data_IF_453423801670
#
_entry.id   IF_453423801670
#
_cell.length_a   1.000
_cell.length_b   1.000
_cell.length_c   1.000
_cell.angle_alpha   90.00
_cell.angle_beta   90.00
_cell.angle_gamma   90.00
#
_symmetry.space_group_name_H-M   'P 1'
#
loop_
_entity.id
_entity.type
_entity.pdbx_description
1 polymer ?
#
# COMPACT_ATOMS: atom_id res chain seq x y z
N UNK A 1 -6.58 20.28 -8.17
CA UNK A 1 -5.69 19.74 -8.07
C UNK A 1 -5.76 18.92 -6.95
N UNK A 2 -5.28 17.50 -7.56
CA UNK A 2 -5.50 16.06 -6.18
C UNK A 2 -4.38 16.86 -5.33
N UNK A 3 -4.45 16.72 -3.75
CA UNK A 3 -3.26 17.02 -3.22
C UNK A 3 -2.40 16.08 -2.61
N UNK A 4 -3.09 14.27 -3.09
CA UNK A 4 -2.80 13.01 -2.65
C UNK A 4 -2.95 12.28 -4.11
N UNK A 5 -2.31 12.28 -4.61
CA UNK A 5 -2.32 11.19 -5.87
C UNK A 5 -1.73 9.85 -5.60
N UNK A 6 -0.77 9.78 -5.10
CA UNK A 6 0.32 9.21 -4.54
C UNK A 6 -0.25 7.70 -4.06
N UNK A 7 -0.37 6.68 -4.82
CA UNK A 7 -0.15 4.77 -3.72
C UNK A 7 1.02 4.33 -4.06
N UNK A 8 1.40 4.29 -2.71
CA UNK A 8 2.43 3.25 -3.08
C UNK A 8 2.11 1.79 -2.94
N UNK A 9 2.36 0.67 -4.01
CA UNK A 9 2.09 -0.69 -4.04
C UNK A 9 2.90 -1.30 -3.46
N UNK A 10 2.94 -2.23 -2.44
CA UNK A 10 4.10 -2.83 -1.79
C UNK A 10 4.01 -4.86 -2.64
N UNK A 11 3.76 -5.29 -3.35
CA UNK A 11 3.76 -6.34 -4.26
C UNK A 11 5.01 -7.07 -4.68
N UNK A 12 4.95 -8.31 -4.11
CA UNK A 12 6.16 -8.63 -4.77
C UNK A 12 6.11 -9.35 -5.96
N UNK A 13 5.17 -9.94 -6.57
CA UNK A 13 5.08 -10.08 -7.93
C UNK A 13 5.43 -9.42 -8.88
N UNK A 14 6.17 -9.31 -9.83
CA UNK A 14 6.39 -8.20 -10.85
C UNK A 14 5.13 -7.76 -11.92
N UNK A 15 4.86 -9.10 -12.15
CA UNK A 15 3.17 -8.69 -12.73
C UNK A 15 2.47 -7.81 -12.42
N UNK A 16 1.99 -8.63 -11.26
CA UNK A 16 0.83 -8.09 -10.48
C UNK A 16 1.04 -6.47 -10.12
N UNK A 17 2.08 -6.08 -9.73
CA UNK A 17 2.78 -4.96 -8.95
C UNK A 17 2.63 -3.79 -10.46
N UNK A 18 3.16 -4.03 -11.43
CA UNK A 18 3.21 -3.53 -12.62
C UNK A 18 1.81 -3.09 -12.93
N UNK A 19 1.00 -4.35 -13.19
CA UNK A 19 -0.27 -4.47 -13.81
C UNK A 19 -1.11 -3.02 -12.74
N UNK A 20 -1.04 -3.50 -11.14
CA UNK A 20 -1.93 -2.18 -10.50
C UNK A 20 -1.01 -1.16 -10.76
N UNK A 21 -0.03 -0.66 -10.49
CA UNK A 21 0.55 0.52 -11.23
C UNK A 21 -0.04 1.29 -12.12
N UNK A 22 -0.46 0.29 -13.51
CA UNK A 22 -0.75 1.03 -14.90
C UNK A 22 -2.47 1.15 -14.61
N UNK A 23 -2.78 -0.05 -13.80
CA UNK A 23 -4.56 0.29 -14.02
C UNK A 23 -4.79 1.53 -13.48
N UNK A 24 -4.29 2.25 -12.18
CA UNK A 24 -3.97 3.06 -11.16
C UNK A 24 -3.74 4.56 -11.64
N UNK A 25 -2.16 4.27 -12.69
CA UNK A 25 -1.90 5.74 -13.78
C UNK A 25 -3.33 5.94 -14.81
N UNK A 26 -4.25 4.74 -15.35
CA UNK A 26 -5.20 5.16 -16.08
C UNK A 26 -6.20 5.63 -15.26
N UNK A 27 -6.27 5.30 -14.26
CA UNK A 27 -7.84 6.18 -12.98
C UNK A 27 -7.14 7.58 -12.57
N UNK A 28 -6.08 8.03 -13.11
CA UNK A 28 -5.47 9.34 -12.69
C UNK A 28 -5.01 9.54 -11.25
N UNK A 29 -4.29 8.22 -10.67
CA UNK A 29 -3.44 7.85 -9.37
C UNK A 29 -1.82 7.80 -9.70
N UNK A 30 -1.17 8.12 -9.44
CA UNK A 30 0.39 7.95 -9.63
C UNK A 30 0.66 7.10 -8.62
N UNK A 31 1.42 5.63 -8.83
CA UNK A 31 1.44 4.56 -8.45
C UNK A 31 3.03 4.39 -8.00
N UNK A 32 3.36 4.55 -7.30
CA UNK A 32 5.25 3.82 -7.17
C UNK A 32 4.82 2.92 -6.35
N UNK A 33 5.95 1.88 -6.83
CA UNK A 33 5.45 0.19 -6.45
C UNK A 33 7.01 -0.01 -5.90
N UNK A 34 6.99 -0.87 -4.87
CA UNK A 34 8.19 -1.55 -4.14
C UNK A 34 7.86 -3.05 -4.05
N UNK A 35 8.81 -3.67 -4.10
CA UNK A 35 8.74 -5.24 -4.73
C UNK A 35 8.57 -5.88 -2.80
N UNK A 36 9.05 -5.38 -2.33
CA UNK A 36 9.34 -6.15 -0.61
C UNK A 36 8.92 -4.79 0.46
N UNK A 37 9.15 -4.99 1.77
CA UNK A 37 8.85 -3.97 3.09
C UNK A 37 9.44 -3.06 2.92
N UNK A 38 11.02 -3.59 2.59
CA UNK A 38 11.94 -3.31 3.08
C UNK A 38 12.37 -1.59 2.43
N UNK A 39 11.87 -2.03 0.77
CA UNK A 39 12.09 -1.25 -0.58
C UNK A 39 10.87 -0.32 -0.03
N UNK A 40 10.08 -0.36 0.19
CA UNK A 40 8.95 0.34 0.66
C UNK A 40 8.68 1.38 1.76
N UNK A 41 9.72 0.57 2.97
CA UNK A 41 10.59 1.75 4.07
C UNK A 41 11.43 3.07 3.26
N UNK A 42 11.96 2.66 2.53
CA UNK A 42 13.02 3.31 2.18
C UNK A 42 12.46 4.05 1.43
N UNK A 43 11.37 3.63 0.24
CA UNK A 43 10.81 4.81 -0.61
C UNK A 43 9.60 5.61 0.52
N UNK A 44 9.25 5.29 1.34
CA UNK A 44 8.51 6.56 2.11
C UNK A 44 9.62 7.48 3.05
N UNK A 45 10.82 6.70 3.68
CA UNK A 45 11.22 7.74 4.20
C UNK A 45 11.90 9.13 3.01
N UNK A 46 12.25 8.57 1.76
CA UNK A 46 12.63 9.53 1.00
C UNK A 46 11.53 10.23 0.52
N UNK A 47 10.19 10.00 0.28
CA UNK A 47 9.40 10.83 -0.14
C UNK A 47 9.31 11.86 0.92
N UNK A 48 9.35 11.68 2.76
CA UNK A 48 8.45 12.41 3.41
C UNK A 48 10.02 13.36 3.69
N UNK A 49 11.11 13.52 3.06
CA UNK A 49 11.99 14.99 2.86
C UNK A 49 11.31 15.79 1.62
N UNK A 50 10.69 15.07 0.69
CA UNK A 50 9.71 16.20 0.01
C UNK A 50 8.86 16.40 0.13
N UNK A 51 7.99 16.43 1.30
CA UNK A 51 6.79 16.89 1.58
C UNK A 51 6.44 18.09 0.36
N UNK A 52 5.14 18.16 0.04
CA UNK A 52 3.58 17.53 0.78
C UNK A 52 3.48 15.68 -0.32
N UNK A 53 4.57 15.31 -0.49
CA UNK A 53 4.60 14.11 -1.40
C UNK A 53 4.15 12.70 -0.90
N UNK A 54 4.34 12.66 0.26
CA UNK A 54 3.44 11.28 1.42
C UNK A 54 2.48 10.64 0.14
N UNK A 55 2.21 9.16 0.36
CA UNK A 55 1.18 8.13 -0.60
C UNK A 55 0.14 8.67 0.62
N UNK A 56 -1.17 8.76 0.12
CA UNK A 56 -2.43 8.82 0.53
C UNK A 56 -2.81 7.20 0.98
N UNK A 57 -2.21 6.36 0.39
CA UNK A 57 -2.27 5.08 0.76
C UNK A 57 -1.22 3.75 0.54
N UNK A 58 -1.32 2.84 1.44
CA UNK A 58 -0.12 2.24 0.91
C UNK A 58 -0.89 0.95 0.56
N UNK A 59 -0.72 0.28 -0.97
CA UNK A 59 -1.27 -1.26 -0.23
C UNK A 59 -0.31 -2.01 -0.27
N UNK A 60 -0.61 -2.58 0.65
CA UNK A 60 0.36 -3.95 1.60
C UNK A 60 -0.24 -5.26 1.17
N UNK A 61 0.70 -6.17 0.44
CA UNK A 61 0.65 -7.66 0.31
C UNK A 61 0.94 -8.04 1.64
N UNK A 62 0.20 -9.03 2.61
CA UNK A 62 0.87 -9.66 3.55
C UNK A 62 1.95 -10.55 3.13
N UNK A 63 1.69 -11.40 2.18
CA UNK A 63 2.25 -12.46 1.97
C UNK A 63 3.62 -12.55 1.24
N UNK A 64 4.84 -11.74 1.64
CA UNK A 64 5.80 -11.57 0.71
C UNK A 64 6.89 -12.01 1.54
N UNK A 65 7.55 -13.51 0.69
CA UNK A 65 8.59 -13.73 1.04
C UNK A 65 9.86 -13.66 2.18
N UNK A 66 10.70 -12.45 2.01
CA UNK A 66 11.55 -11.57 2.66
C UNK A 66 10.83 -10.96 3.43
N UNK A 67 10.72 -9.10 3.72
CA UNK A 67 10.40 -8.62 4.67
C UNK A 67 8.84 -8.41 4.04
N UNK A 68 8.36 -8.86 5.17
CA UNK A 68 6.80 -9.41 4.75
C UNK A 68 5.83 -8.09 5.12
N UNK A 69 4.36 -7.94 5.12
CA UNK A 69 3.76 -6.70 5.37
C UNK A 69 3.84 -6.58 6.75
N UNK A 70 3.74 -8.21 7.27
CA UNK A 70 3.78 -7.53 8.47
C UNK A 70 5.13 -6.86 9.22
N UNK A 71 5.93 -7.61 8.95
CA UNK A 71 7.26 -6.66 9.35
C UNK A 71 7.69 -5.12 8.46
N UNK A 72 7.44 -5.11 7.48
CA UNK A 72 6.98 -4.00 7.18
C UNK A 72 5.86 -2.91 8.19
N UNK A 73 4.74 -2.96 8.32
CA UNK A 73 3.70 -2.52 9.39
C UNK A 73 4.64 -1.85 10.78
N UNK A 74 5.36 -3.23 11.20
CA UNK A 74 5.89 -2.94 12.75
C UNK A 74 6.97 -1.65 12.36
N UNK A 75 7.60 -2.07 11.79
CA UNK A 75 8.62 -0.60 10.90
C UNK A 75 8.24 0.39 11.10
N UNK A 76 7.38 0.57 10.50
CA UNK A 76 6.40 1.47 10.23
C UNK A 76 5.55 2.51 11.08
N UNK A 77 5.15 1.88 11.95
CA UNK A 77 4.49 2.33 13.00
C UNK A 77 5.73 2.69 14.02
N UNK A 78 6.64 2.29 13.70
CA UNK A 78 8.09 2.77 14.74
C UNK A 78 8.90 3.40 14.75
N UNK A 79 8.39 4.25 13.08
CA UNK A 79 8.73 5.11 12.67
C UNK A 79 7.98 7.12 12.83
N UNK A 80 7.67 8.01 13.48
CA UNK A 80 6.65 8.44 13.80
C UNK A 80 6.37 9.52 12.38
N UNK A 81 7.52 9.18 11.67
CA UNK A 81 7.35 10.23 10.55
C UNK A 81 6.90 9.59 9.51
N UNK A 82 6.60 8.42 9.35
CA UNK A 82 5.46 7.87 7.98
C UNK A 82 4.99 6.86 8.87
N UNK A 83 5.02 6.88 10.54
CA UNK A 83 3.58 6.20 10.82
C UNK A 83 1.78 6.11 10.70
N UNK A 84 1.85 7.44 10.65
CA UNK A 84 0.38 8.24 10.23
C UNK A 84 -0.12 7.41 7.99
N UNK A 85 0.54 6.83 7.33
CA UNK A 85 0.05 6.67 6.43
C UNK A 85 -0.34 5.65 6.33
N UNK A 86 -1.75 5.79 5.68
CA UNK A 86 -3.17 4.33 6.02
C UNK A 86 -2.37 3.42 5.14
N UNK A 87 -3.02 2.38 5.53
CA UNK A 87 -2.73 0.78 4.40
C UNK A 87 -3.81 0.14 4.68
N UNK A 88 -3.60 -0.44 3.48
CA UNK A 88 -4.96 -1.62 3.06
C UNK A 88 -3.99 -2.64 3.36
N UNK A 89 -4.78 -3.77 3.67
CA UNK A 89 -3.78 -5.02 3.16
C UNK A 89 -4.50 -5.89 2.12
N UNK A 90 -3.87 -6.54 1.06
CA UNK A 90 -4.02 -7.44 0.34
C UNK A 90 -3.62 -8.88 0.77
N UNK A 91 -4.50 -9.42 0.69
CA UNK A 91 -4.10 -11.21 1.25
C UNK A 91 -5.31 -12.17 0.49
N UNK A 92 -5.06 -13.49 0.35
CA UNK A 92 -5.99 -14.66 -0.01
C UNK A 92 -6.18 -15.31 1.30
N UNK A 93 -5.48 -14.71 2.36
CA UNK A 93 -5.96 -15.35 4.04
C UNK A 93 -7.29 -15.27 4.08
N UNK A 94 -7.32 -16.38 4.60
CA UNK A 94 -8.85 -16.87 4.68
C UNK A 94 -9.09 -15.68 6.22
N UNK A 95 -9.08 -15.39 6.96
CA UNK A 95 -8.90 -14.38 7.97
C UNK A 95 -8.25 -13.15 8.09
N UNK A 96 -8.06 -13.05 6.94
CA UNK A 96 -7.59 -11.14 6.35
C UNK A 96 -8.25 -10.35 7.24
N UNK A 97 -9.41 -10.40 7.48
CA UNK A 97 -9.70 -9.07 8.61
C UNK A 97 -9.82 -8.84 9.88
N UNK A 98 -9.27 -9.81 10.27
CA UNK A 98 -8.72 -10.37 11.89
C UNK A 98 -7.07 -9.89 11.48
N UNK A 99 -6.44 -10.15 10.26
CA UNK A 99 -5.11 -9.78 10.22
C UNK A 99 -4.97 -8.06 10.19
N UNK A 100 -5.93 -7.51 9.61
CA UNK A 100 -6.08 -6.16 9.01
C UNK A 100 -6.00 -5.67 10.55
N UNK A 101 -6.95 -6.18 10.92
CA UNK A 101 -7.94 -5.44 12.35
C UNK A 101 -6.24 -5.37 13.50
N UNK A 102 -5.79 -6.49 13.50
CA UNK A 102 -4.22 -6.51 14.28
C UNK A 102 -3.03 -5.57 14.11
N UNK A 103 -3.21 -4.85 12.32
CA UNK A 103 -2.30 -4.16 11.88
C UNK A 103 -2.72 -2.71 12.22
N UNK A 104 -3.84 -2.44 12.16
CA UNK A 104 -4.81 -1.21 12.55
C UNK A 104 -4.70 -0.62 10.51
N UNK A 105 -4.89 -1.31 9.94
CA UNK A 105 -5.54 -1.08 8.40
C UNK A 105 -6.66 -0.40 8.19
N UNK A 106 -6.88 0.28 7.74
CA UNK A 106 -8.09 0.82 6.54
C UNK A 106 -8.71 0.12 6.15
N UNK A 107 -8.13 -0.79 5.34
CA UNK A 107 -9.41 -1.21 4.43
C UNK A 107 -8.69 -2.81 3.83
N UNK A 108 -9.45 -3.95 3.84
CA UNK A 108 -8.70 -4.94 3.07
C UNK A 108 -9.04 -4.79 1.77
N UNK A 109 -8.37 -5.68 1.22
CA UNK A 109 -8.59 -6.31 -0.56
C UNK A 109 -8.31 -7.64 -0.61
N UNK A 110 -9.31 -8.44 -0.79
CA UNK A 110 -8.82 -10.06 -0.85
C UNK A 110 -8.65 -10.53 -1.94
N UNK A 111 -7.54 -11.50 -2.17
CA UNK A 111 -7.19 -11.93 -3.18
C UNK A 111 -7.94 -13.21 -3.66
N UNK A 112 -8.36 -13.18 -4.83
CA UNK A 112 -7.66 -12.81 -5.87
C UNK A 112 -8.64 -11.04 -6.21
N UNK A 113 -7.72 -10.39 -6.69
CA UNK A 113 -7.75 -9.13 -6.61
C UNK A 113 -8.82 -8.49 -7.82
N UNK A 114 -10.00 -8.02 -7.31
CA UNK A 114 -11.24 -7.69 -7.99
C UNK A 114 -10.40 -5.86 -8.20
N UNK A 115 -10.41 -5.21 -9.37
CA UNK A 115 -9.53 -4.08 -9.61
C UNK A 115 -10.76 -2.93 -8.67
N UNK A 116 -12.10 -3.32 -9.13
CA UNK A 116 -12.43 -2.51 -8.73
C UNK A 116 -13.01 -2.43 -7.47
N UNK A 117 -13.10 -3.34 -6.74
CA UNK A 117 -12.91 -2.89 -5.04
C UNK A 117 -11.47 -2.38 -5.17
N UNK A 118 -10.39 -2.93 -5.29
CA UNK A 118 -8.98 -1.66 -5.24
C UNK A 118 -9.29 -0.55 -5.34
N UNK A 119 -10.10 -0.26 -6.73
CA UNK A 119 -10.00 0.97 -7.28
C UNK A 119 -10.81 2.14 -6.36
N UNK A 120 -12.39 1.26 -5.76
CA UNK A 120 -13.01 1.91 -4.49
C UNK A 120 -12.01 2.31 -3.45
N UNK A 121 -11.37 1.66 -2.77
CA UNK A 121 -10.21 1.59 -1.41
C UNK A 121 -9.58 3.08 -1.83
N UNK A 122 -8.83 2.77 -2.98
CA UNK A 122 -8.12 4.03 -3.28
C UNK A 122 -8.60 5.06 -3.59
N UNK A 123 -9.70 5.35 -4.10
CA UNK A 123 -10.54 6.80 -4.30
C UNK A 123 -10.98 7.24 -2.86
N UNK A 124 -11.28 6.16 -2.10
CA UNK A 124 -11.90 6.72 -0.45
C UNK A 124 -10.64 7.07 0.34
N UNK A 125 -9.63 6.94 -0.21
CA UNK A 125 -8.52 7.60 0.79
C UNK A 125 -7.63 8.35 -0.12
N UNK A 126 -8.00 8.67 -1.43
CA UNK A 126 -6.47 9.35 -2.58
C UNK A 126 -7.47 10.14 -3.69
N UNK A 127 -8.66 10.27 -3.32
CA UNK A 127 -9.25 11.33 -4.00
C UNK A 127 -9.56 12.70 -3.30
#
# INVERSE_FOLDING_TARGET
>A
MRPCGNVLIVEDDDGTRELFAKLLSTEGFHAVSAEDGLEALHLLRAVRRRAPHMPCLVLLDLMMPRFSGHEFRRAQLGDPTVASVPIAVMSGAIDIEKRAQALGAVATVAKPIDFNVLLDVVRRYCA
#
